data_IF_230376682416
#
_entry.id   IF_230376682416
#
_cell.length_a   1.000
_cell.length_b   1.000
_cell.length_c   1.000
_cell.angle_alpha   90.00
_cell.angle_beta   90.00
_cell.angle_gamma   90.00
#
_symmetry.space_group_name_H-M   'P 1'
#
loop_
_entity.id
_entity.type
_entity.pdbx_description
1 polymer ?
#
# COMPACT_ATOMS: atom_id res chain seq x y z
N UNK A 1 13.84 -1.97 -12.96
CA UNK A 1 13.74 -3.00 -11.64
C UNK A 1 15.01 -3.72 -12.17
N UNK A 2 15.32 -4.63 -10.95
CA UNK A 2 16.15 -5.85 -11.09
C UNK A 2 14.53 -6.96 -11.82
N UNK A 3 15.08 -8.01 -12.71
CA UNK A 3 14.36 -8.99 -12.44
C UNK A 3 13.98 -9.98 -11.27
N UNK A 4 12.12 -10.49 -11.06
CA UNK A 4 11.96 -10.11 -9.54
C UNK A 4 11.54 -9.63 -9.05
N UNK A 5 12.18 -7.85 -8.96
CA UNK A 5 12.04 -6.94 -8.59
C UNK A 5 10.31 -6.48 -7.90
N UNK A 6 10.85 -5.76 -6.75
CA UNK A 6 9.41 -5.28 -6.33
C UNK A 6 9.03 -3.93 -5.84
N UNK A 7 8.55 -3.21 -6.31
CA UNK A 7 8.18 -1.76 -5.87
C UNK A 7 6.74 -1.61 -4.74
N UNK A 8 7.00 -0.46 -3.51
CA UNK A 8 6.66 -0.34 -2.54
C UNK A 8 6.09 1.13 -2.71
N UNK A 9 5.53 1.83 -2.39
CA UNK A 9 5.07 2.99 -2.17
C UNK A 9 4.09 3.20 -1.13
N UNK A 10 4.33 3.94 -0.10
CA UNK A 10 3.15 5.21 0.64
C UNK A 10 2.05 5.40 -0.02
N UNK A 11 0.40 5.39 -0.20
CA UNK A 11 0.08 5.71 -0.94
C UNK A 11 -1.36 6.52 -0.45
N UNK A 12 -0.91 7.19 0.58
CA UNK A 12 -2.10 8.30 1.35
C UNK A 12 -3.14 7.39 2.00
N UNK A 13 -3.95 8.33 2.78
CA UNK A 13 -5.21 7.55 3.66
C UNK A 13 -5.77 6.92 2.54
N UNK A 14 -6.07 5.75 3.64
CA UNK A 14 -7.10 5.11 2.90
C UNK A 14 -8.22 4.42 3.87
N UNK A 15 -8.14 5.01 4.61
CA UNK A 15 -9.80 5.41 5.47
C UNK A 15 -10.86 5.17 4.17
N UNK A 16 -12.48 4.86 4.88
CA UNK A 16 -13.09 4.72 4.03
C UNK A 16 -13.73 5.57 3.60
N UNK A 17 -13.69 6.84 3.52
CA UNK A 17 -13.95 8.33 2.71
C UNK A 17 -12.64 8.44 2.29
N UNK A 18 -11.48 8.32 2.66
CA UNK A 18 -9.96 9.10 2.71
C UNK A 18 -9.70 8.29 1.81
N UNK A 19 -9.75 7.41 1.38
CA UNK A 19 -9.31 6.42 -0.15
C UNK A 19 -9.36 6.89 -1.71
N UNK A 20 -10.24 7.90 -1.48
CA UNK A 20 -10.27 8.72 -2.94
C UNK A 20 -9.64 9.36 -3.38
N UNK A 21 -9.16 10.45 -2.05
CA UNK A 21 -8.30 11.58 -2.50
C UNK A 21 -6.34 11.01 -3.39
N UNK A 22 -5.77 9.91 -2.99
CA UNK A 22 -4.97 9.71 -3.62
C UNK A 22 -3.98 8.09 -3.75
N UNK A 23 -5.42 7.18 -2.64
CA UNK A 23 -4.88 6.12 -2.54
C UNK A 23 -5.29 4.63 -3.90
N UNK A 24 -6.94 5.01 -4.35
CA UNK A 24 -7.10 4.95 -5.03
C UNK A 24 -6.15 5.06 -6.79
N UNK A 25 -6.43 6.52 -7.02
CA UNK A 25 -5.11 6.50 -8.12
C UNK A 25 -4.23 6.38 -8.21
N UNK A 26 -3.07 6.04 -7.16
CA UNK A 26 -1.83 5.54 -7.01
C UNK A 26 -1.77 4.23 -7.14
N UNK A 27 -3.00 3.27 -6.77
CA UNK A 27 -3.02 1.91 -7.04
C UNK A 27 -3.40 1.82 -8.35
N UNK A 28 -4.54 2.60 -9.18
CA UNK A 28 -5.20 2.09 -10.81
C UNK A 28 -3.96 2.96 -11.49
N UNK A 29 -2.97 3.96 -11.34
CA UNK A 29 -1.61 4.16 -11.61
C UNK A 29 -0.73 3.35 -11.77
N UNK A 30 -0.37 2.20 -10.94
CA UNK A 30 0.90 1.61 -10.70
C UNK A 30 0.21 0.08 -11.55
N UNK A 31 -1.26 -0.18 -11.82
CA UNK A 31 -1.93 -0.93 -12.08
C UNK A 31 -1.91 -1.13 -14.08
N UNK A 32 -1.41 0.32 -14.65
CA UNK A 32 -1.19 0.64 -15.86
C UNK A 32 0.45 -0.09 -16.40
N UNK A 33 1.01 -0.11 -15.54
CA UNK A 33 2.49 -0.53 -15.49
C UNK A 33 2.95 -1.75 -15.28
N UNK A 34 2.13 -2.10 -14.36
CA UNK A 34 2.47 -3.51 -13.32
C UNK A 34 1.69 -4.51 -13.42
N UNK A 35 2.33 -5.88 -13.98
CA UNK A 35 1.41 -7.17 -14.12
C UNK A 35 0.58 -7.24 -12.94
N UNK A 36 1.21 -6.94 -11.74
CA UNK A 36 0.42 -7.86 -10.64
C UNK A 36 0.69 -6.18 -9.74
N UNK A 37 -0.51 -5.72 -9.08
CA UNK A 37 -0.65 -5.02 -8.09
C UNK A 37 -1.42 -5.13 -6.79
N UNK A 38 -0.65 -5.33 -5.55
CA UNK A 38 -1.37 -5.20 -4.17
C UNK A 38 -1.34 -4.17 -3.65
N UNK A 39 -2.87 -4.38 -2.82
CA UNK A 39 -2.43 -3.27 -1.58
C UNK A 39 -2.70 -3.67 -0.37
N UNK A 40 -1.98 -2.93 0.44
CA UNK A 40 -2.32 -3.27 2.07
C UNK A 40 -2.24 -2.30 3.29
N UNK A 41 -3.22 -2.02 4.06
CA UNK A 41 -3.50 -0.88 4.74
C UNK A 41 -3.54 -1.06 6.35
N UNK A 42 -3.03 -0.21 7.37
CA UNK A 42 -3.18 -0.64 8.46
C UNK A 42 -3.73 0.94 8.86
N UNK A 43 -4.18 1.03 10.19
CA UNK A 43 -4.43 2.21 11.13
C UNK A 43 -3.59 2.74 11.73
N UNK A 44 -3.15 3.60 11.58
CA UNK A 44 -1.58 5.08 12.27
C UNK A 44 -2.42 5.90 13.62
N UNK A 45 -2.26 5.17 14.58
CA UNK A 45 -2.90 6.21 15.88
C UNK A 45 -2.51 8.07 15.47
N UNK A 46 -1.76 8.29 15.45
CA UNK A 46 -0.94 9.67 15.32
C UNK A 46 -1.41 10.57 13.97
N UNK A 47 -1.99 9.26 13.13
CA UNK A 47 -2.49 10.09 11.73
C UNK A 47 -4.11 10.04 11.97
N UNK A 48 -4.90 9.63 12.75
CA UNK A 48 -6.16 9.88 12.93
C UNK A 48 -6.61 8.89 11.98
N UNK A 49 -6.40 8.10 11.19
CA UNK A 49 -6.57 7.42 10.00
C UNK A 49 -6.06 5.84 9.29
N UNK A 50 -6.64 5.66 8.72
CA UNK A 50 -6.13 4.22 8.14
C UNK A 50 -5.26 4.58 7.16
N UNK A 51 -3.62 4.22 6.90
CA UNK A 51 -3.03 4.03 6.00
C UNK A 51 -2.77 3.15 5.01
N UNK A 52 -2.98 3.52 3.61
CA UNK A 52 -2.34 2.63 2.28
C UNK A 52 -0.83 2.58 2.09
N UNK A 53 -1.01 1.52 1.60
CA UNK A 53 0.62 0.85 0.70
C UNK A 53 0.30 0.05 -0.72
N UNK A 54 0.94 0.49 -2.15
CA UNK A 54 0.94 -0.07 -3.03
C UNK A 54 2.18 -1.24 -3.00
N UNK A 55 1.84 -2.22 -3.36
CA UNK A 55 3.34 -3.45 -3.93
C UNK A 55 2.88 -3.55 -5.66
N UNK A 56 3.14 -3.59 -5.92
CA UNK A 56 3.93 -3.87 -7.96
C UNK A 56 4.77 -4.97 -8.20
N UNK A 57 4.35 -5.07 -9.13
CA UNK A 57 5.86 -6.37 -9.56
C UNK A 57 5.06 -6.67 -10.80
N UNK A 58 6.52 -7.04 -11.85
CA UNK A 58 6.20 -8.03 -12.68
C UNK A 58 5.72 -9.83 -12.80
N UNK A 59 6.26 -10.26 -11.23
CA UNK A 59 6.06 -11.14 -10.67
C UNK A 59 5.18 -11.41 -9.67
N UNK A 60 4.44 -12.38 -9.73
CA UNK A 60 3.48 -13.23 -8.91
C UNK A 60 4.01 -12.74 -7.40
N UNK A 61 3.24 -11.69 -6.80
CA UNK A 61 3.21 -11.62 -5.03
C UNK A 61 2.13 -12.21 -4.22
N UNK A 62 1.76 -13.20 -4.50
CA UNK A 62 1.24 -14.05 -3.86
C UNK A 62 1.82 -14.88 -2.88
N UNK A 63 1.22 -14.59 -1.54
CA UNK A 63 2.12 -15.30 -0.68
C UNK A 63 1.30 -15.78 0.24
N UNK A 64 1.48 -17.06 0.59
CA UNK A 64 0.51 -17.64 2.07
C UNK A 64 1.21 -16.93 3.14
N UNK A 65 -0.20 -17.03 4.22
CA UNK A 65 1.05 -16.53 5.46
C UNK A 65 1.58 -17.47 6.03
N UNK A 66 1.98 -18.66 5.99
CA UNK A 66 3.17 -19.57 6.74
C UNK A 66 4.63 -18.66 5.99
N UNK A 67 4.25 -19.07 4.52
CA UNK A 67 5.70 -18.62 3.63
C UNK A 67 5.87 -17.06 4.38
N UNK A 68 5.07 -16.48 4.37
CA UNK A 68 5.47 -14.80 4.94
C UNK A 68 5.77 -15.08 6.28
N UNK A 69 5.17 -15.84 7.26
CA UNK A 69 5.93 -16.43 8.33
C UNK A 69 7.38 -16.43 8.83
N UNK A 70 7.48 -17.42 7.89
CA UNK A 70 8.80 -18.34 7.58
C UNK A 70 10.22 -17.64 6.94
N UNK A 71 9.69 -16.57 6.17
CA UNK A 71 10.43 -15.71 5.54
C UNK A 71 10.54 -14.90 6.27
N UNK A 72 9.77 -14.25 7.28
CA UNK A 72 10.00 -12.90 8.22
C UNK A 72 10.75 -13.76 9.48
N UNK A 73 10.88 -14.87 9.80
CA UNK A 73 11.84 -15.56 10.92
C UNK A 73 13.23 -15.92 10.23
N UNK A 74 13.19 -15.84 9.08
CA UNK A 74 14.88 -16.32 8.43
C UNK A 74 15.40 -15.09 8.06
N UNK A 75 15.03 -14.17 7.67
CA UNK A 75 15.02 -12.97 7.18
C UNK A 75 15.54 -11.63 8.38
N UNK A 76 14.40 -11.78 9.16
CA UNK A 76 14.11 -10.57 10.14
C UNK A 76 14.79 -10.60 11.31
N UNK A 77 16.01 -9.83 11.69
CA UNK A 77 16.24 -10.17 13.40
C UNK A 77 15.36 -9.97 14.51
N UNK A 78 15.45 -10.41 15.26
CA UNK A 78 14.10 -9.98 16.29
C UNK A 78 13.02 -10.52 16.46
N UNK A 79 11.94 -9.52 16.80
CA UNK A 79 10.08 -9.68 16.55
C UNK A 79 10.14 -8.55 16.03
N UNK A 80 9.04 -8.23 15.01
CA UNK A 80 8.26 -7.07 14.71
C UNK A 80 6.97 -6.71 15.32
N UNK A 81 7.01 -5.81 15.82
CA UNK A 81 6.16 -5.04 16.67
C UNK A 81 4.40 -4.76 16.66
N UNK A 82 4.25 -5.14 15.44
CA UNK A 82 2.92 -4.76 14.52
C UNK A 82 2.94 -5.79 13.04
N UNK A 83 3.57 -6.14 12.60
CA UNK A 83 3.87 -7.23 11.26
C UNK A 83 3.82 -8.83 11.69
N UNK A 84 3.02 -9.05 11.53
CA UNK A 84 3.05 -10.71 10.78
C UNK A 84 2.46 -11.20 10.38
N UNK A 85 2.71 -12.32 9.75
CA UNK A 85 2.23 -13.10 8.58
C UNK A 85 0.02 -12.65 8.25
N UNK A 86 0.05 -12.77 9.59
CA UNK A 86 -2.01 -12.74 9.83
C UNK A 86 -1.91 -11.74 9.69
N UNK A 87 -1.27 -10.69 10.43
CA UNK A 87 -1.64 -9.07 10.41
C UNK A 87 -1.68 -8.45 8.75
N UNK A 88 -0.32 -8.80 7.97
CA UNK A 88 -0.24 -8.59 6.74
C UNK A 88 -1.48 -9.42 5.87
N UNK A 89 -2.16 -10.74 6.30
CA UNK A 89 -3.17 -11.00 5.32
C UNK A 89 -4.53 -9.81 6.19
N UNK A 90 -4.39 -10.02 6.71
CA UNK A 90 -5.39 -9.11 7.23
C UNK A 90 -5.39 -7.73 6.83
N UNK A 91 -4.03 -7.00 6.78
CA UNK A 91 -3.93 -6.04 6.26
C UNK A 91 -4.15 -5.79 4.37
N UNK A 92 -3.83 -6.65 3.88
CA UNK A 92 -4.40 -6.70 2.53
C UNK A 92 -6.11 -6.95 2.18
N UNK A 93 -6.60 -7.70 2.82
CA UNK A 93 -8.01 -7.53 3.00
C UNK A 93 -8.73 -6.08 3.32
N UNK A 94 -9.37 -5.84 1.89
CA UNK A 94 -10.40 -4.52 1.97
C UNK A 94 -11.33 -4.14 2.23
N UNK A 95 -12.21 -2.93 2.85
CA UNK A 95 -13.87 -2.98 3.09
C UNK A 95 -13.99 -2.87 1.95
N UNK A 96 -15.25 -3.55 1.46
CA UNK A 96 -15.86 -3.97 0.49
C UNK A 96 -16.07 -2.20 -0.12
N UNK A 97 -16.18 -1.11 0.31
CA UNK A 97 -16.27 -0.12 -0.14
C UNK A 97 -15.09 0.42 -0.73
N UNK A 98 -13.92 0.07 -0.05
CA UNK A 98 -13.05 0.52 -0.28
C UNK A 98 -12.24 -0.37 -1.39
N UNK A 99 -12.51 -1.60 -1.89
CA UNK A 99 -12.40 -2.53 -2.72
C UNK A 99 -13.22 -2.34 -4.25
N UNK A 100 -13.95 -1.83 -4.03
CA UNK A 100 -15.20 -1.40 -5.08
C UNK A 100 -14.56 -0.21 -5.84
N UNK A 101 -14.40 0.58 -4.45
CA UNK A 101 -13.80 2.29 -5.72
C UNK A 101 -12.51 2.17 -6.32
N UNK A 102 -11.55 1.54 -5.37
CA UNK A 102 -10.25 0.54 -6.34
C UNK A 102 -10.43 0.19 -7.75
N UNK A 103 -11.38 -0.88 -7.69
CA UNK A 103 -11.63 -1.61 -9.20
C UNK A 103 -12.52 -0.91 -10.12
N UNK A 104 -12.77 0.62 -9.50
CA UNK A 104 -13.91 1.44 -10.67
C UNK A 104 -13.06 2.94 -10.74
N UNK A 105 -11.13 2.96 -10.03
CA UNK A 105 -10.69 3.87 -10.30
C UNK A 105 -10.09 4.32 -11.75
N UNK A 106 -10.35 5.15 -12.51
CA UNK A 106 -10.27 5.63 -13.71
C UNK A 106 -9.14 6.71 -13.88
N UNK A 107 -9.02 7.35 -12.43
CA UNK A 107 -7.60 8.26 -12.50
C UNK A 107 -6.31 8.03 -12.57
N UNK A 108 -5.57 8.21 -13.33
CA UNK A 108 -3.80 7.65 -13.55
C UNK A 108 -2.99 9.29 -13.43
N UNK A 109 -2.09 8.74 -12.56
CA UNK A 109 -1.08 10.21 -12.73
C UNK A 109 -0.26 10.04 -14.16
N UNK A 110 -0.91 11.20 -14.12
CA UNK A 110 0.24 12.02 -16.27
C UNK A 110 1.38 12.62 -15.39
N UNK A 111 2.61 12.67 -16.16
CA UNK A 111 3.96 13.82 -15.67
C UNK A 111 3.37 15.29 -15.83
N UNK A 112 2.23 15.37 -15.89
CA UNK A 112 1.90 17.31 -16.46
C UNK A 112 0.99 16.90 -15.00
N UNK A 113 0.76 16.17 -14.13
CA UNK A 113 -0.34 16.36 -12.97
C UNK A 113 0.34 16.72 -11.85
N UNK A 114 -0.18 17.91 -11.35
CA UNK A 114 0.04 18.31 -10.08
C UNK A 114 0.20 17.55 -9.34
N UNK A 115 1.14 16.48 -8.22
CA UNK A 115 0.37 15.86 -7.00
C UNK A 115 0.32 16.59 -6.13
N UNK A 116 -1.20 16.51 -5.99
CA UNK A 116 -1.06 17.30 -4.62
C UNK A 116 -0.70 16.44 -3.22
N UNK A 117 0.38 17.58 -2.81
CA UNK A 117 1.23 17.23 -1.50
C UNK A 117 0.39 17.69 -0.58
N UNK A 118 0.03 16.69 0.84
CA UNK A 118 -0.73 17.51 1.97
C UNK A 118 0.58 18.35 2.63
N UNK A 119 0.58 19.27 2.70
CA UNK A 119 0.85 19.94 3.80
C UNK A 119 1.70 19.29 5.18
N UNK A 120 0.53 18.70 5.91
CA UNK A 120 0.84 18.23 7.14
C UNK A 120 1.84 16.86 6.81
N UNK A 121 1.64 16.21 5.99
CA UNK A 121 2.73 15.01 5.89
C UNK A 121 3.65 15.44 5.79
N UNK A 122 4.21 16.25 4.37
CA UNK A 122 5.30 16.87 4.67
C UNK A 122 6.21 17.11 6.09
N UNK A 123 5.29 17.56 7.04
CA UNK A 123 5.87 18.11 7.91
C UNK A 123 6.61 17.27 9.22
N UNK A 124 5.24 15.89 8.94
CA UNK A 124 5.36 15.00 9.81
C UNK A 124 6.95 13.88 9.24
N UNK A 125 6.96 14.01 8.39
CA UNK A 125 8.09 12.82 7.73
C UNK A 125 8.82 13.96 8.13
N UNK A 126 9.45 15.12 7.91
CA UNK A 126 10.26 15.68 8.30
C UNK A 126 10.83 16.14 9.79
N UNK A 127 10.28 15.46 10.35
CA UNK A 127 10.44 15.61 11.38
C UNK A 127 10.50 14.07 12.68
N UNK A 128 11.24 12.93 11.10
CA UNK A 128 11.49 11.66 12.39
C UNK A 128 12.63 11.85 11.76
#
# INVERSE_FOLDING_TARGET
MKEGGIFVTQAGPAGIFSHTEVFSSNYNTLRQVFKYVATYTAHIPSYADIWGWVMASDFSLELNVEEIYLRMRQRIKGENRYMDGKTFSSASTLSKVVHNSLDNETHVHRGSCKVHTWPWQARLINQA
#
